data_IF_047491126520
#
_entry.id   IF_047491126520
#
_cell.length_a   1.000
_cell.length_b   1.000
_cell.length_c   1.000
_cell.angle_alpha   90.00
_cell.angle_beta   90.00
_cell.angle_gamma   90.00
#
_symmetry.space_group_name_H-M   'P 1'
#
loop_
_entity.id
_entity.type
_entity.pdbx_description
1 polymer ?
#
# COMPACT_ATOMS: atom_id res chain seq x y z
N UNK A 1 8.97 1.55 -15.67
CA UNK A 1 9.81 1.44 -14.52
C UNK A 1 9.33 2.51 -13.55
N UNK A 2 9.06 2.15 -12.03
CA UNK A 2 8.73 2.61 -10.96
C UNK A 2 9.52 3.53 -10.04
N UNK A 3 10.41 4.27 -10.89
CA UNK A 3 11.42 4.94 -10.18
C UNK A 3 11.31 6.75 -10.37
N UNK A 4 11.98 6.86 -8.98
CA UNK A 4 12.13 8.43 -8.83
C UNK A 4 13.58 8.72 -8.64
N UNK A 5 14.04 9.23 -9.33
CA UNK A 5 15.56 9.42 -9.75
C UNK A 5 16.47 8.27 -9.66
N UNK A 6 15.50 6.86 -9.94
CA UNK A 6 16.18 5.54 -9.93
C UNK A 6 16.52 4.67 -9.01
N UNK A 7 15.39 5.31 -7.50
CA UNK A 7 15.28 4.57 -6.69
C UNK A 7 13.57 4.34 -6.46
N UNK A 8 13.16 3.25 -6.38
CA UNK A 8 12.31 2.13 -6.14
C UNK A 8 11.00 3.05 -5.13
N UNK A 9 9.71 3.41 -5.30
CA UNK A 9 8.86 4.30 -4.88
C UNK A 9 8.07 3.09 -3.51
N UNK A 10 7.74 3.08 -2.20
CA UNK A 10 7.34 2.77 -1.50
C UNK A 10 6.01 3.93 -1.15
N UNK A 11 4.66 3.68 -1.53
CA UNK A 11 3.71 4.30 -1.09
C UNK A 11 3.37 3.79 0.26
N UNK A 12 3.11 4.71 1.40
CA UNK A 12 2.53 4.20 2.62
C UNK A 12 1.18 4.96 3.06
N UNK A 13 0.38 4.44 3.29
CA UNK A 13 -0.98 4.71 3.81
C UNK A 13 -1.45 3.95 5.08
N UNK A 14 -1.51 4.83 6.19
CA UNK A 14 -2.14 4.67 7.11
C UNK A 14 -3.07 5.28 7.92
N UNK A 15 -3.98 4.80 8.30
CA UNK A 15 -4.99 5.77 8.42
C UNK A 15 -6.67 5.47 9.45
N UNK A 16 -6.34 3.93 9.64
CA UNK A 16 -7.52 2.98 9.90
C UNK A 16 -7.51 3.42 12.02
N UNK A 17 -8.73 3.64 12.09
CA UNK A 17 -8.61 3.67 14.03
C UNK A 17 -8.17 2.38 14.60
N UNK A 18 -8.16 1.61 13.81
CA UNK A 18 -8.01 0.27 14.54
C UNK A 18 -5.81 0.34 14.31
N UNK A 19 -5.63 1.07 13.84
CA UNK A 19 -3.77 1.54 13.62
C UNK A 19 -3.50 2.30 14.83
N UNK A 20 -4.42 2.78 15.48
CA UNK A 20 -4.00 4.10 16.43
C UNK A 20 -3.15 3.35 17.45
N UNK A 21 -2.60 4.78 18.01
CA UNK A 21 -1.50 4.58 19.12
C UNK A 21 -0.58 3.92 19.14
N UNK A 22 -0.04 2.50 19.57
CA UNK A 22 0.95 1.73 19.66
C UNK A 22 1.04 0.82 18.07
N UNK A 23 -0.18 0.72 17.43
CA UNK A 23 0.30 0.09 16.02
C UNK A 23 0.67 1.19 14.79
N UNK A 24 0.18 2.55 15.17
CA UNK A 24 0.73 3.17 14.22
C UNK A 24 2.09 3.40 14.23
N UNK A 25 2.27 3.97 15.36
CA UNK A 25 3.75 3.76 16.13
C UNK A 25 4.81 2.57 15.45
N UNK A 26 4.39 1.33 15.51
CA UNK A 26 5.06 0.10 14.89
C UNK A 26 5.36 0.41 13.52
N UNK A 27 4.23 0.64 12.92
CA UNK A 27 4.31 0.54 11.40
C UNK A 27 4.91 1.99 10.86
N UNK A 28 5.35 3.22 11.87
CA UNK A 28 6.45 4.43 11.60
C UNK A 28 7.62 3.79 11.98
N UNK A 29 8.06 3.10 12.91
CA UNK A 29 8.98 2.29 13.06
C UNK A 29 9.10 1.24 12.44
N UNK A 30 8.76 0.56 11.75
CA UNK A 30 8.89 -0.32 10.42
C UNK A 30 9.74 0.42 9.10
N UNK A 31 8.69 1.90 8.98
CA UNK A 31 9.42 2.18 7.52
C UNK A 31 10.49 2.77 8.34
N UNK A 32 10.40 4.01 9.56
CA UNK A 32 12.12 3.96 9.30
C UNK A 32 12.96 3.12 9.79
N UNK A 33 13.13 2.40 10.03
CA UNK A 33 13.98 0.81 9.77
C UNK A 33 14.26 0.83 8.49
N UNK A 34 13.06 0.25 7.55
CA UNK A 34 13.29 0.03 6.39
C UNK A 34 14.04 1.50 5.02
N UNK A 35 13.58 2.30 5.59
CA UNK A 35 14.27 3.87 5.21
C UNK A 35 16.34 3.35 5.41
N UNK A 36 16.33 3.16 6.30
CA UNK A 36 17.47 3.46 6.96
C UNK A 36 18.58 1.71 6.04
N UNK A 37 17.53 0.90 6.45
CA UNK A 37 18.11 -0.47 5.48
C UNK A 37 18.07 -0.70 4.33
N UNK A 38 17.36 -0.38 2.94
CA UNK A 38 17.05 -0.25 1.92
C UNK A 38 16.98 1.00 1.33
N UNK A 39 18.86 1.11 1.12
CA UNK A 39 19.30 2.75 0.15
C UNK A 39 18.74 2.85 -0.95
N UNK A 40 17.95 2.08 -1.94
CA UNK A 40 17.53 2.40 -2.79
C UNK A 40 15.65 2.77 -3.07
N UNK A 41 15.76 2.98 -1.76
CA UNK A 41 14.32 2.48 -2.00
C UNK A 41 14.04 4.25 -1.47
N UNK A 42 12.40 5.07 -1.69
CA UNK A 42 12.40 6.18 -1.00
C UNK A 42 10.55 6.01 -0.80
N UNK A 43 10.41 6.07 0.62
CA UNK A 43 9.05 6.32 0.91
C UNK A 43 8.16 7.56 1.02
N UNK A 44 7.53 7.11 0.44
CA UNK A 44 6.27 8.40 -0.25
C UNK A 44 5.01 8.28 1.30
N UNK A 45 4.58 9.20 1.81
CA UNK A 45 3.35 8.99 2.77
C UNK A 45 2.68 10.42 3.13
N UNK A 46 1.49 10.03 2.02
CA UNK A 46 0.32 11.12 2.09
C UNK A 46 -0.22 11.04 3.36
N UNK A 47 0.24 11.66 4.69
CA UNK A 47 -0.30 12.15 5.93
C UNK A 47 -1.69 12.19 5.91
N UNK A 48 -2.67 11.12 6.47
CA UNK A 48 -3.85 11.77 6.44
C UNK A 48 -3.81 13.08 7.51
N UNK A 49 -4.84 13.80 7.75
CA UNK A 49 -5.02 15.02 8.41
C UNK A 49 -5.30 14.97 10.11
N UNK A 50 -5.76 13.53 10.50
CA UNK A 50 -6.03 13.19 11.49
C UNK A 50 -5.24 13.22 13.08
N UNK A 51 -5.27 14.12 13.54
CA UNK A 51 -4.18 14.36 14.76
C UNK A 51 -3.46 12.80 15.08
N UNK A 52 -4.16 11.76 15.65
CA UNK A 52 -3.76 10.37 15.97
C UNK A 52 -2.90 9.86 15.12
N UNK A 53 -2.89 10.27 14.11
CA UNK A 53 -1.85 9.51 12.94
C UNK A 53 -0.58 10.86 12.63
N UNK A 54 -1.25 12.13 12.40
CA UNK A 54 0.01 13.08 12.00
C UNK A 54 0.82 13.20 13.40
N UNK A 55 0.20 13.25 14.48
CA UNK A 55 1.65 13.65 15.12
C UNK A 55 2.50 12.54 15.29
N UNK A 56 1.30 10.65 15.52
CA UNK A 56 2.61 9.78 15.85
C UNK A 56 3.69 9.73 14.52
N UNK A 57 2.91 10.08 13.36
CA UNK A 57 3.82 10.45 12.24
C UNK A 57 5.13 11.41 11.80
N UNK A 58 4.71 12.41 12.66
CA UNK A 58 5.49 13.57 12.28
C UNK A 58 6.85 13.03 13.35
N UNK A 59 6.45 12.59 14.99
CA UNK A 59 7.55 12.64 15.90
C UNK A 59 7.85 11.73 15.52
N UNK A 60 7.57 10.19 14.71
CA UNK A 60 8.40 9.24 14.84
C UNK A 60 9.16 8.73 13.48
N UNK A 61 8.98 9.46 12.34
CA UNK A 61 9.79 9.65 10.86
C UNK A 61 9.82 10.57 10.39
N UNK A 62 9.63 12.47 10.58
CA UNK A 62 9.86 13.51 10.16
C UNK A 62 11.89 13.67 10.29
N UNK A 63 11.92 14.31 8.67
CA UNK A 63 13.07 13.98 9.10
C UNK A 63 14.33 13.06 8.68
N UNK A 64 13.67 11.56 8.53
CA UNK A 64 14.32 11.37 7.43
C UNK A 64 14.57 11.00 6.06
N UNK A 65 15.83 11.02 5.86
CA UNK A 65 16.07 11.90 4.50
C UNK A 65 15.13 11.08 3.42
N UNK A 66 15.19 9.61 2.83
CA UNK A 66 14.57 8.95 2.04
C UNK A 66 12.81 9.01 2.41
N UNK A 67 12.33 9.65 3.07
CA UNK A 67 11.23 9.81 3.80
C UNK A 67 10.56 10.94 3.53
N UNK A 68 9.37 10.60 2.49
CA UNK A 68 8.89 12.05 2.01
C UNK A 68 7.30 11.96 2.77
N UNK A 69 6.90 12.70 3.68
CA UNK A 69 5.92 13.18 4.26
C UNK A 69 5.11 14.36 3.62
N UNK A 70 4.37 13.72 2.55
CA UNK A 70 3.32 14.94 2.16
C UNK A 70 1.85 15.01 2.41
N UNK A 71 1.32 15.99 2.09
CA UNK A 71 -0.38 16.27 2.15
C UNK A 71 -0.75 15.35 1.49
N UNK A 72 -2.67 14.58 1.65
CA UNK A 72 -3.33 14.15 1.13
C UNK A 72 -3.47 14.64 -0.12
N UNK A 73 -3.40 13.88 -1.14
CA UNK A 73 -3.15 14.48 -2.36
C UNK A 73 -4.84 14.06 -3.06
N UNK A 74 -5.11 14.41 -4.37
CA UNK A 74 -6.56 14.34 -4.84
C UNK A 74 -6.18 13.05 -5.80
N UNK A 75 -7.33 12.35 -6.07
CA UNK A 75 -7.46 11.27 -6.27
C UNK A 75 -6.78 10.85 -8.00
N UNK A 76 -6.02 11.79 -8.75
CA UNK A 76 -5.87 11.40 -10.11
C UNK A 76 -4.44 11.41 -9.88
N UNK A 77 -3.31 11.88 -8.50
CA UNK A 77 -2.24 12.31 -8.59
C UNK A 77 -2.16 10.93 -7.14
N UNK A 78 -3.12 10.56 -6.58
CA UNK A 78 -3.00 9.30 -5.86
C UNK A 78 -2.98 8.45 -6.99
N UNK A 79 -3.56 7.85 -7.84
CA UNK A 79 -3.28 7.21 -8.63
C UNK A 79 -2.26 7.20 -9.72
N UNK A 80 -1.68 8.07 -9.83
CA UNK A 80 -0.39 8.52 -10.77
C UNK A 80 0.56 8.11 -9.68
N UNK A 81 0.86 7.92 -8.82
CA UNK A 81 1.46 7.92 -7.35
C UNK A 81 1.55 6.24 -7.53
N UNK A 82 0.01 5.48 -7.06
CA UNK A 82 -0.18 4.09 -7.02
C UNK A 82 1.07 3.39 -8.47
N UNK A 83 0.40 3.82 -9.62
CA UNK A 83 0.92 3.37 -10.55
C UNK A 83 2.64 3.35 -10.75
N UNK A 84 2.88 4.31 -10.32
CA UNK A 84 4.47 4.54 -10.02
C UNK A 84 5.49 3.39 -9.30
N UNK A 85 4.33 3.24 -8.07
CA UNK A 85 4.81 2.16 -6.68
C UNK A 85 5.55 0.91 -7.29
N UNK A 86 6.43 0.60 -6.53
CA UNK A 86 7.36 -0.36 -6.70
C UNK A 86 6.34 -1.40 -5.76
N UNK A 87 5.73 -1.13 -4.23
CA UNK A 87 5.09 -1.57 -3.71
C UNK A 87 4.15 -0.27 -3.15
N UNK A 88 3.22 -1.33 -2.42
CA UNK A 88 2.52 -0.41 -1.77
C UNK A 88 1.95 -1.11 -0.01
N UNK A 89 2.70 -0.48 1.06
CA UNK A 89 2.06 -0.77 2.61
C UNK A 89 0.76 0.56 2.62
N UNK A 90 -0.37 -0.78 3.37
CA UNK A 90 -1.63 0.05 3.36
C UNK A 90 -2.68 -0.87 4.29
N UNK A 91 -3.22 0.38 5.05
CA UNK A 91 -4.62 0.14 6.05
C UNK A 91 -6.03 0.02 5.27
N UNK A 92 -5.86 0.75 4.05
CA UNK A 92 -6.93 1.14 3.37
C UNK A 92 -7.73 -0.39 2.72
N UNK A 93 -8.99 -0.22 2.51
CA UNK A 93 -9.41 -1.05 1.78
C UNK A 93 -9.62 -1.12 0.33
N UNK A 94 -10.09 -0.18 -0.38
CA UNK A 94 -9.75 0.63 -1.43
C UNK A 94 -8.28 0.30 -2.52
N UNK A 95 -7.28 0.74 -1.54
CA UNK A 95 -6.09 0.89 -2.61
C UNK A 95 -5.69 -1.47 -2.41
N UNK A 96 -6.32 -2.18 -1.47
CA UNK A 96 -6.31 -3.29 -1.84
C UNK A 96 -6.61 -4.00 -3.08
N UNK A 97 -8.11 -3.40 -3.34
CA UNK A 97 -8.81 -3.30 -4.70
C UNK A 97 -7.92 -2.68 -5.85
N UNK A 98 -7.53 -1.57 -5.79
CA UNK A 98 -6.99 -0.37 -6.88
C UNK A 98 -5.67 -1.01 -7.33
N UNK A 99 -4.76 -0.95 -6.56
CA UNK A 99 -3.64 -1.44 -6.84
C UNK A 99 -3.31 -2.96 -7.29
N UNK A 100 -3.77 -3.75 -7.37
CA UNK A 100 -3.40 -5.31 -8.51
C UNK A 100 -3.60 -4.64 -9.75
N UNK A 101 -4.71 -3.70 -10.09
CA UNK A 101 -4.96 -3.52 -11.64
C UNK A 101 -3.68 -2.36 -12.09
N UNK A 102 -3.27 -2.10 -11.25
CA UNK A 102 -1.71 -1.61 -11.67
C UNK A 102 -0.71 -2.53 -11.49
N UNK A 103 -0.35 -3.46 -11.42
CA UNK A 103 0.31 -4.59 -11.35
C UNK A 103 1.29 -4.04 -9.79
N UNK A 104 1.32 -3.34 -8.59
CA UNK A 104 1.69 -3.02 -7.95
C UNK A 104 1.21 -4.37 -6.42
N UNK A 105 2.47 -4.95 -6.10
CA UNK A 105 2.19 -5.15 -4.70
C UNK A 105 2.03 -4.33 -3.53
N UNK A 106 0.92 -5.40 -2.91
CA UNK A 106 -0.31 -4.72 -1.83
C UNK A 106 0.23 -5.60 -0.85
N UNK A 107 1.10 -4.47 0.47
CA UNK A 107 1.14 -5.20 2.07
C UNK A 107 0.22 -4.55 2.56
N UNK A 108 -0.53 -5.52 3.41
CA UNK A 108 -1.72 -5.21 3.94
C UNK A 108 -1.19 -4.57 5.23
N UNK A 109 -1.23 -3.84 6.43
CA UNK A 109 -0.94 -3.36 7.11
C UNK A 109 -2.21 -3.71 8.57
N UNK A 110 -2.86 -4.78 8.13
CA UNK A 110 -3.92 -4.93 9.13
C UNK A 110 -3.89 -6.56 9.60
N UNK A 111 -4.18 -7.00 10.83
CA UNK A 111 -4.48 -8.32 11.25
C UNK A 111 -5.51 -9.28 10.51
N UNK A 112 -6.95 -8.36 9.82
CA UNK A 112 -8.01 -8.70 8.93
C UNK A 112 -8.42 -7.99 7.87
N UNK A 113 -8.44 -8.68 7.01
CA UNK A 113 -8.82 -7.75 5.88
C UNK A 113 -11.10 -8.39 5.25
N UNK A 114 -11.65 -7.77 5.08
CA UNK A 114 -12.65 -8.20 4.22
C UNK A 114 -11.69 -8.37 2.71
N UNK A 115 -11.26 -8.18 2.37
CA UNK A 115 -10.67 -8.48 0.73
C UNK A 115 -10.18 -9.53 0.96
N UNK A 116 -10.51 -10.62 1.28
CA UNK A 116 -10.11 -12.15 0.73
C UNK A 116 -9.61 -12.16 -0.04
N UNK A 117 -10.04 -12.34 -1.27
CA UNK A 117 -9.79 -12.42 -2.77
C UNK A 117 -8.59 -12.23 -2.93
N UNK A 118 -8.23 -11.06 -2.46
CA UNK A 118 -6.66 -10.19 -2.99
C UNK A 118 -5.66 -11.04 -2.18
N UNK A 119 -5.41 -11.71 -1.08
CA UNK A 119 -4.83 -12.29 -0.35
C UNK A 119 -4.63 -14.05 -0.89
N UNK A 120 -5.85 -14.61 -1.17
CA UNK A 120 -6.67 -15.77 -1.86
C UNK A 120 -5.70 -16.07 -3.31
N UNK A 121 -5.36 -14.78 -4.31
CA UNK A 121 -5.21 -14.56 -5.11
C UNK A 121 -3.88 -13.82 -5.51
N UNK A 122 -2.86 -13.88 -3.97
CA UNK A 122 -1.68 -13.53 -4.36
C UNK A 122 -1.97 -11.98 -4.76
N UNK A 123 -2.45 -11.15 -4.88
CA UNK A 123 -2.28 -10.08 -5.33
C UNK A 123 -1.83 -8.84 -4.09
N UNK A 124 -2.11 -9.12 -2.86
CA UNK A 124 -1.99 -9.02 -1.90
C UNK A 124 -1.57 -9.54 -0.75
N UNK A 125 -0.99 -9.20 0.79
CA UNK A 125 -0.43 -10.25 1.62
C UNK A 125 -0.47 -9.56 2.87
N UNK A 126 -1.08 -9.92 3.76
CA UNK A 126 -1.67 -9.51 5.37
C UNK A 126 -0.06 -9.47 6.43
N UNK A 127 0.45 -8.36 6.93
CA UNK A 127 1.67 -7.96 7.16
C UNK A 127 1.12 -8.00 9.04
N UNK A 128 0.17 -7.78 8.95
CA UNK A 128 -0.22 -7.25 10.41
C UNK A 128 0.18 -5.47 10.78
N UNK A 129 0.36 -4.90 12.37
CA UNK A 129 0.49 -3.96 12.40
C UNK A 129 2.13 -4.20 13.01
N UNK A 130 2.66 -5.32 13.67
CA UNK A 130 3.85 -5.52 14.07
C UNK A 130 4.75 -5.12 12.94
N UNK A 131 5.88 -4.64 13.94
CA UNK A 131 7.00 -3.84 12.95
C UNK A 131 7.54 -4.36 12.56
N UNK A 132 7.93 -6.15 12.71
CA UNK A 132 9.19 -6.85 12.51
C UNK A 132 8.14 -7.74 11.46
N UNK A 133 6.99 -7.75 11.56
CA UNK A 133 6.82 -8.58 10.37
C UNK A 133 6.03 -7.74 9.11
N UNK A 134 6.23 -6.08 9.67
CA UNK A 134 6.45 -5.53 8.19
C UNK A 134 7.35 -5.80 7.41
N UNK A 135 8.44 -5.70 8.15
CA UNK A 135 10.06 -5.47 7.87
C UNK A 135 10.27 -6.71 6.83
N UNK A 136 9.73 -8.27 7.93
CA UNK A 136 9.85 -9.21 7.30
C UNK A 136 9.50 -9.55 6.12
N UNK A 137 8.00 -9.36 5.91
CA UNK A 137 7.31 -9.17 4.68
C UNK A 137 7.35 -8.53 3.33
N UNK A 138 7.96 -7.08 3.30
CA UNK A 138 8.66 -6.65 2.50
C UNK A 138 10.07 -6.68 2.06
N UNK A 139 11.08 -7.14 2.96
CA UNK A 139 12.21 -8.34 3.10
C UNK A 139 12.27 -9.61 1.89
N UNK A 140 11.07 -9.74 2.36
CA UNK A 140 10.93 -11.31 1.69
C UNK A 140 9.85 -10.83 0.01
N UNK A 141 9.41 -9.82 0.08
CA UNK A 141 9.05 -9.73 -1.24
C UNK A 141 9.95 -8.95 -2.15
N UNK A 142 10.98 -8.07 -2.28
CA UNK A 142 11.99 -7.63 -2.87
C UNK A 142 13.18 -8.67 -2.62
N UNK A 143 13.65 -9.28 -1.82
CA UNK A 143 14.41 -10.25 -2.54
C UNK A 143 14.54 -11.52 -3.32
N UNK A 144 12.96 -12.21 -3.32
CA UNK A 144 12.34 -13.06 -4.10
C UNK A 144 11.81 -12.61 -5.26
N UNK A 145 12.43 -12.88 -6.26
CA UNK A 145 11.62 -12.14 -7.57
C UNK A 145 10.48 -12.94 -8.10
N UNK A 146 10.85 -13.94 -8.05
CA UNK A 146 9.24 -15.13 -8.26
C UNK A 146 8.27 -14.34 -7.75
N UNK A 147 8.41 -14.20 -6.09
CA UNK A 147 6.99 -13.78 -5.30
C UNK A 147 6.83 -12.27 -5.33
N UNK A 148 7.80 -11.51 -5.97
CA UNK A 148 7.06 -10.15 -6.60
C UNK A 148 6.75 -10.50 -8.18
N UNK A 149 6.73 -10.75 -8.69
CA UNK A 149 6.15 -11.32 -10.23
C UNK A 149 5.08 -11.98 -10.07
N UNK A 150 4.69 -12.70 -8.92
CA UNK A 150 3.22 -13.44 -8.20
C UNK A 150 2.71 -12.83 -8.64
N UNK A 151 3.23 -11.90 -7.49
CA UNK A 151 2.03 -10.81 -6.58
C UNK A 151 1.64 -9.16 -8.17
N UNK A 152 2.71 -9.51 -8.20
CA UNK A 152 2.54 -7.93 -9.57
C UNK A 152 1.75 -8.57 -10.87
N UNK A 153 1.90 -9.99 -11.32
CA UNK A 153 1.38 -10.07 -12.47
C UNK A 153 0.25 -11.03 -12.73
N UNK A 154 -0.35 -10.96 -11.19
CA UNK A 154 -1.28 -11.68 -10.82
C UNK A 154 -2.79 -10.58 -11.66
N UNK A 155 -3.78 -11.76 -11.96
CA UNK A 155 -4.83 -10.73 -12.46
C UNK A 155 -5.94 -10.60 -11.18
N UNK A 156 -6.24 -9.37 -10.74
CA UNK A 156 -7.06 -8.26 -10.00
C UNK A 156 -7.91 -9.36 -9.90
N UNK A 157 -8.60 -9.74 -8.56
CA UNK A 157 -9.88 -10.65 -8.52
C UNK A 157 -11.13 -9.84 -8.08
N UNK A 158 -10.67 -8.33 -8.00
CA UNK A 158 -12.04 -7.42 -8.07
C UNK A 158 -12.33 -6.77 -9.85
N UNK A 159 -11.81 -7.29 -10.34
CA UNK A 159 -12.70 -7.05 -11.91
C UNK A 159 -11.50 -6.83 -12.88
N UNK A 160 -12.08 -6.17 -14.09
CA UNK A 160 -11.69 -5.75 -15.27
C UNK A 160 -11.60 -4.53 -16.18
N UNK A 161 -12.13 -3.33 -14.72
CA UNK A 161 -12.73 -2.58 -15.37
C UNK A 161 -13.94 -2.24 -16.02
N UNK A 162 -14.89 -3.40 -16.13
CA UNK A 162 -16.23 -3.57 -17.05
C UNK A 162 -17.20 -3.38 -16.22
N UNK A 163 -17.17 -3.38 -15.19
CA UNK A 163 -18.80 -3.47 -14.16
C UNK A 163 -19.68 -2.18 -14.62
N UNK A 164 -19.22 -1.04 -14.48
CA UNK A 164 -20.62 -0.63 -14.60
C UNK A 164 -21.28 -0.74 -15.97
N UNK A 165 -20.22 -1.09 -17.33
CA UNK A 165 -21.17 -1.72 -18.27
C UNK A 165 -22.36 -3.08 -17.92
N UNK A 166 -22.11 -4.06 -17.35
CA UNK A 166 -22.39 -5.22 -16.75
C UNK A 166 -23.55 -4.90 -16.07
N UNK A 167 -23.49 -3.94 -14.84
CA UNK A 167 -25.07 -3.57 -14.36
C UNK A 167 -25.81 -2.79 -15.28
N UNK A 168 -25.27 -2.11 -16.27
CA UNK A 168 -26.45 -1.44 -17.19
C UNK A 168 -26.78 -2.05 -18.14
N UNK A 169 -25.77 -3.15 -18.37
CA UNK A 169 -26.68 -4.42 -19.34
C UNK A 169 -27.92 -4.86 -18.18
N UNK A 170 -27.69 -5.92 -17.23
CA UNK A 170 -28.30 -6.56 -16.19
C UNK A 170 -29.50 -5.47 -16.45
N UNK A 171 -29.49 -4.29 -15.81
CA UNK A 171 -30.76 -3.65 -15.43
C UNK A 171 -31.74 -3.28 -16.75
N UNK A 172 -30.82 -3.07 -17.97
CA UNK A 172 -32.00 -2.66 -19.46
C UNK A 172 -32.43 -4.31 -19.66
N UNK A 173 -31.78 -5.54 -19.29
CA UNK A 173 -31.96 -6.57 -20.00
C UNK A 173 -33.59 -7.17 -19.19
N UNK A 174 -33.49 -6.48 -17.79
CA UNK A 174 -34.25 -7.05 -16.55
C UNK A 174 -35.85 -6.55 -16.92
N UNK A 175 -35.81 -5.70 -17.88
CA UNK A 175 -37.24 -4.76 -18.41
C UNK A 175 -37.65 -5.26 -19.48
#
# INVERSE_FOLDING_TARGET
MSYLNGEKIVLVTAHRRESFGTDMKNICLAVKEMARTFKDMVFVYPVHLNPNVREVVNETIRGVANIHLIEPLGYQDFIHLMKKSFLILTDSGGIQEEAPFFDVPVLVMRNKTERLEGVEAGVAMLVGTDKKQIIDGVTRLIESSELYNAMAKSISPYGDGNASKYIVTEILEDV
#
